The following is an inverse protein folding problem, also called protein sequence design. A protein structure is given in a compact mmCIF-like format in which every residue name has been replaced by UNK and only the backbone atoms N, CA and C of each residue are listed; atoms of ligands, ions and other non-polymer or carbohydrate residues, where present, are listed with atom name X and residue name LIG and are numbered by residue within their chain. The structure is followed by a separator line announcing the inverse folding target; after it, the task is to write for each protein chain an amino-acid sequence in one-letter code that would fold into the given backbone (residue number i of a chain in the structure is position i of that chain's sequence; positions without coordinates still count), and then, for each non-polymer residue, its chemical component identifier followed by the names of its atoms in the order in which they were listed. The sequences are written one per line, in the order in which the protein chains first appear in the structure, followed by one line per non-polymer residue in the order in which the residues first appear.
data_IF_875398942261
#
_entry.id   IF_875398942261
#
_cell.length_a   1.000
_cell.length_b   1.000
_cell.length_c   1.000
_cell.angle_alpha   90.00
_cell.angle_beta   90.00
_cell.angle_gamma   90.00
#
_symmetry.space_group_name_H-M   'P 1'
#
loop_
_entity.id
_entity.type
_entity.pdbx_description
1 polymer ?
#
# COMPACT_ATOMS: atom_id res chain seq x y z
N UNK A 1 33.31 -16.11 24.46
CA UNK A 1 32.70 -15.44 23.50
C UNK A 1 31.18 -14.54 23.07
N UNK A 2 31.83 -13.06 22.83
CA UNK A 2 30.42 -12.37 22.87
C UNK A 2 29.34 -12.82 21.83
N UNK A 3 28.44 -13.61 21.99
CA UNK A 3 27.27 -13.74 21.26
C UNK A 3 26.39 -12.11 21.39
N UNK A 4 26.78 -11.02 20.54
CA UNK A 4 25.97 -10.13 21.32
C UNK A 4 24.28 -10.35 20.54
N UNK A 5 23.47 -9.72 21.58
CA UNK A 5 21.96 -10.60 21.21
C UNK A 5 21.63 -10.35 20.39
N UNK A 6 22.04 -9.13 19.45
CA UNK A 6 21.30 -9.01 17.98
C UNK A 6 21.72 -9.97 16.95
N UNK A 7 22.93 -10.82 17.10
CA UNK A 7 23.16 -12.23 16.48
C UNK A 7 22.53 -13.03 17.15
N UNK A 8 22.00 -13.58 17.74
CA UNK A 8 21.33 -14.54 18.14
C UNK A 8 20.17 -14.77 17.54
N UNK A 9 19.19 -13.17 17.44
CA UNK A 9 18.29 -13.08 16.83
C UNK A 9 18.34 -12.70 15.14
N UNK A 10 19.86 -12.35 14.73
CA UNK A 10 20.02 -12.58 13.25
C UNK A 10 19.95 -13.77 12.97
N UNK A 11 20.59 -14.70 13.52
CA UNK A 11 20.67 -16.38 13.63
C UNK A 11 19.70 -16.77 13.63
N UNK A 12 18.93 -16.14 14.26
CA UNK A 12 17.23 -17.10 14.26
C UNK A 12 16.41 -16.64 13.22
N UNK A 13 16.57 -15.14 12.78
CA UNK A 13 16.32 -14.86 11.23
C UNK A 13 16.30 -15.62 10.36
N UNK A 14 17.45 -16.24 10.16
CA UNK A 14 17.40 -17.48 8.80
C UNK A 14 16.77 -18.84 9.67
N UNK A 15 16.84 -19.12 10.71
CA UNK A 15 15.97 -20.57 10.99
C UNK A 15 14.77 -20.51 11.06
N UNK A 16 14.24 -19.13 11.89
CA UNK A 16 12.48 -18.52 11.57
C UNK A 16 12.00 -18.63 10.68
N UNK A 17 12.98 -18.50 9.09
CA UNK A 17 12.43 -18.34 7.96
C UNK A 17 11.59 -16.87 7.75
N UNK A 18 12.37 -15.81 8.24
CA UNK A 18 12.06 -14.05 8.27
C UNK A 18 12.23 -13.66 7.18
N UNK A 19 11.92 -14.35 5.93
CA UNK A 19 12.64 -14.32 4.60
C UNK A 19 12.15 -12.88 3.74
N UNK A 20 10.58 -12.78 4.59
CA UNK A 20 10.25 -11.75 3.63
C UNK A 20 10.86 -10.46 3.12
N UNK A 21 11.12 -9.98 1.93
CA UNK A 21 11.57 -9.40 0.60
C UNK A 21 11.51 -7.61 1.48
N UNK A 22 10.59 -7.47 2.21
CA UNK A 22 10.53 -6.26 3.00
C UNK A 22 10.50 -5.65 4.43
N UNK A 23 11.36 -6.82 5.48
CA UNK A 23 12.03 -6.27 6.43
C UNK A 23 13.53 -5.83 6.16
N UNK A 24 13.68 -4.46 6.78
CA UNK A 24 14.91 -3.92 6.47
C UNK A 24 14.96 -2.89 5.23
N UNK A 25 13.69 -3.06 4.67
CA UNK A 25 13.53 -2.36 3.34
C UNK A 25 13.38 -0.79 3.65
N UNK A 26 14.27 0.05 2.84
CA UNK A 26 14.33 1.29 2.88
C UNK A 26 12.63 1.62 2.78
N UNK A 27 12.25 2.62 3.32
CA UNK A 27 11.09 3.40 3.26
C UNK A 27 11.08 5.22 2.80
N UNK A 28 10.50 5.29 1.82
CA UNK A 28 10.51 6.42 1.22
C UNK A 28 9.32 7.46 1.38
N UNK A 29 8.80 8.37 1.10
CA UNK A 29 7.61 9.12 1.47
C UNK A 29 6.80 8.82 0.07
N UNK A 30 5.55 8.53 0.30
CA UNK A 30 4.67 8.36 -0.41
C UNK A 30 4.53 9.77 -1.56
N UNK A 31 5.25 9.72 -2.65
CA UNK A 31 4.66 10.74 -3.73
C UNK A 31 3.57 10.87 -4.07
N UNK A 32 2.90 10.18 -3.73
CA UNK A 32 1.49 10.50 -4.12
C UNK A 32 0.01 10.73 -2.94
N UNK A 33 0.82 10.65 -1.53
CA UNK A 33 0.11 10.90 -0.15
C UNK A 33 -0.92 11.68 -0.66
N UNK A 34 -2.15 11.80 -0.48
CA UNK A 34 -3.09 12.91 -0.18
C UNK A 34 -2.57 14.23 0.33
N UNK A 35 -3.12 15.30 -0.75
CA UNK A 35 -3.06 16.46 0.10
C UNK A 35 -4.13 16.97 1.11
N UNK A 36 -3.37 17.57 2.30
CA UNK A 36 -4.05 17.82 3.52
C UNK A 36 -4.93 18.63 3.21
N UNK A 37 -5.38 19.03 2.16
CA UNK A 37 -6.87 19.88 1.87
C UNK A 37 -8.26 18.84 1.72
N UNK A 38 -7.52 18.01 0.96
CA UNK A 38 -8.27 16.87 -0.31
C UNK A 38 -8.35 15.47 1.51
N UNK A 39 -7.95 15.55 2.28
CA UNK A 39 -8.01 14.43 3.38
C UNK A 39 -9.52 13.72 3.62
N UNK A 40 -9.86 12.78 4.09
CA UNK A 40 -11.45 12.48 4.88
C UNK A 40 -10.90 12.65 6.02
N UNK A 41 -12.11 12.93 6.56
CA UNK A 41 -12.30 13.17 7.83
C UNK A 41 -11.61 11.64 8.68
N UNK A 42 -11.91 10.89 7.95
CA UNK A 42 -11.48 9.36 8.78
C UNK A 42 -9.95 9.06 8.04
N UNK A 43 -9.13 9.94 7.35
CA UNK A 43 -8.19 9.75 6.98
C UNK A 43 -7.05 9.06 8.56
N UNK A 44 -6.97 9.79 9.62
CA UNK A 44 -6.08 9.84 10.25
C UNK A 44 -6.41 8.42 11.26
N UNK A 45 -7.56 7.46 10.94
CA UNK A 45 -7.71 6.39 11.75
C UNK A 45 -7.48 5.46 10.89
N UNK A 46 -7.73 5.70 9.54
CA UNK A 46 -7.24 4.36 8.25
C UNK A 46 -5.79 4.82 7.94
N UNK A 47 -5.38 5.63 8.64
CA UNK A 47 -3.61 5.45 8.17
C UNK A 47 -3.03 5.99 9.42
N UNK A 48 -3.93 5.68 10.46
CA UNK A 48 -2.98 5.29 11.15
C UNK A 48 -1.68 4.34 11.26
N UNK A 49 -0.49 4.61 12.19
CA UNK A 49 1.54 4.09 11.87
C UNK A 49 0.83 2.67 12.20
N UNK A 50 -0.53 2.40 13.44
CA UNK A 50 -0.73 0.91 13.86
C UNK A 50 -1.90 0.33 13.14
N UNK A 51 -2.81 1.43 12.06
CA UNK A 51 -4.18 0.73 11.12
C UNK A 51 -3.50 -0.95 10.78
N UNK A 52 -2.04 -0.94 10.26
CA UNK A 52 -2.27 -2.20 9.98
C UNK A 52 -1.75 -3.59 10.79
N UNK A 53 -1.93 -3.37 12.09
CA UNK A 53 -2.05 -4.17 13.18
C UNK A 53 -3.74 -4.53 13.56
N UNK A 54 -3.57 -5.86 13.96
CA UNK A 54 -5.24 -6.36 14.73
C UNK A 54 -4.70 -6.28 16.18
N UNK A 55 -3.36 -5.91 16.17
CA UNK A 55 -3.00 -5.94 18.19
C UNK A 55 -3.03 -4.40 18.33
N UNK A 56 -3.19 -4.18 19.40
CA UNK A 56 -3.08 -2.57 20.15
C UNK A 56 -1.26 -2.50 20.56
N UNK A 57 -0.59 -2.49 19.64
CA UNK A 57 0.66 -2.00 20.01
C UNK A 57 0.61 -0.34 20.24
N UNK A 58 1.70 0.51 21.17
CA UNK A 58 1.24 1.44 22.11
C UNK A 58 2.67 2.62 22.18
N UNK A 59 3.48 1.30 22.40
CA UNK A 59 5.26 2.31 22.30
C UNK A 59 5.93 2.16 21.29
N UNK A 60 5.85 1.27 20.38
CA UNK A 60 6.60 1.34 18.62
C UNK A 60 6.24 2.91 18.22
N UNK A 61 6.96 3.21 17.76
CA UNK A 61 7.09 4.39 16.45
C UNK A 61 6.56 3.28 15.58
N UNK A 62 6.15 4.72 14.62
CA UNK A 62 6.31 3.94 13.25
C UNK A 62 7.74 3.64 12.44
N UNK A 63 8.40 4.28 12.52
CA UNK A 63 9.89 3.92 11.94
C UNK A 63 10.47 2.17 13.06
N UNK A 64 9.61 2.12 13.92
CA UNK A 64 9.90 0.39 15.26
C UNK A 64 8.68 -0.24 14.39
N UNK A 65 7.67 -0.16 13.90
CA UNK A 65 7.01 -0.98 13.45
C UNK A 65 7.18 -1.00 12.09
N UNK A 66 7.64 -0.38 11.18
CA UNK A 66 7.86 -0.89 9.93
C UNK A 66 9.46 -1.73 9.96
N UNK A 67 10.05 -1.54 11.32
CA UNK A 67 11.38 -2.45 10.77
C UNK A 67 11.64 -2.66 12.60
N UNK A 68 10.96 -3.29 13.49
CA UNK A 68 11.32 -3.80 14.89
C UNK A 68 12.59 -4.45 15.03
N UNK A 69 13.57 -4.76 14.35
CA UNK A 69 15.11 -4.89 14.04
C UNK A 69 15.69 -3.69 15.00
N UNK A 70 15.00 -2.82 14.59
CA UNK A 70 15.69 -0.98 15.01
C UNK A 70 15.78 -1.62 16.50
N UNK A 71 15.14 -1.94 17.03
CA UNK A 71 14.17 -1.82 18.68
C UNK A 71 15.02 -2.63 19.33
N UNK A 72 15.14 -3.99 18.66
CA UNK A 72 16.31 -4.92 19.03
C UNK A 72 17.24 -4.73 19.55
N UNK A 73 17.66 -4.28 17.96
CA UNK A 73 19.18 -3.40 17.86
C UNK A 73 19.68 -2.43 19.05
N UNK A 74 18.86 -1.30 19.58
CA UNK A 74 18.52 0.16 19.96
C UNK A 74 18.79 -0.65 21.72
N UNK A 75 17.75 -1.85 21.80
CA UNK A 75 17.64 -2.10 23.12
C UNK A 75 19.68 -3.21 23.66
N UNK A 76 20.26 -3.30 22.84
CA UNK A 76 21.16 -4.68 23.16
C UNK A 76 22.31 -3.85 22.80
N UNK A 77 22.56 -2.90 21.93
CA UNK A 77 23.50 -1.87 22.04
C UNK A 77 24.45 -1.25 23.54
N UNK A 78 23.48 -1.02 24.11
CA UNK A 78 23.99 -0.70 25.28
C UNK A 78 23.78 -1.71 26.33
N UNK A 79 22.61 -2.37 26.41
CA UNK A 79 22.64 -3.80 26.86
C UNK A 79 23.21 -5.02 26.38
N UNK A 80 24.23 -5.30 26.68
CA UNK A 80 24.65 -6.71 26.49
C UNK A 80 23.98 -7.84 26.89
N UNK A 81 24.35 -9.45 26.45
CA UNK A 81 23.58 -10.60 26.91
C UNK A 81 24.09 -10.66 28.14
N UNK A 82 25.30 -10.09 28.78
CA UNK A 82 25.72 -10.70 30.70
C UNK A 82 24.97 -10.10 31.34
N UNK A 83 25.15 -8.45 30.81
CA UNK A 83 24.23 -7.01 31.57
C UNK A 83 22.44 -7.65 31.71
N UNK A 84 22.21 -8.39 30.04
CA UNK A 84 21.00 -9.20 30.34
C UNK A 84 20.05 -10.11 31.09
N UNK A 85 21.68 -11.30 31.18
CA UNK A 85 21.26 -11.84 32.06
C UNK A 85 20.88 -11.57 33.44
N UNK A 86 21.93 -10.94 34.10
CA UNK A 86 22.21 -10.13 35.46
C UNK A 86 20.79 -9.35 36.02
N UNK A 87 20.47 -8.75 34.50
CA UNK A 87 19.03 -8.18 35.31
C UNK A 87 17.85 -9.44 35.25
N UNK A 88 17.63 -10.24 34.69
CA UNK A 88 16.83 -11.50 34.80
C UNK A 88 16.97 -12.23 36.28
N UNK A 89 17.97 -11.98 36.52
CA UNK A 89 18.50 -12.64 37.89
C UNK A 89 18.25 -11.82 38.68
N UNK A 90 18.16 -10.43 38.69
CA UNK A 90 17.93 -9.24 39.86
C UNK A 90 16.32 -9.28 39.86
N UNK A 91 15.42 -9.32 38.84
CA UNK A 91 14.39 -9.43 38.46
C UNK A 91 13.91 -10.66 39.09
N UNK A 92 13.93 -11.90 38.89
CA UNK A 92 13.60 -13.05 39.63
C UNK A 92 14.05 -12.82 41.47
N UNK A 93 15.05 -12.35 41.77
CA UNK A 93 15.38 -12.06 43.14
C UNK A 93 14.61 -11.29 43.83
N UNK A 94 13.61 -10.19 42.88
CA UNK A 94 12.72 -8.88 43.21
C UNK A 94 11.59 -9.49 43.29
N UNK A 95 11.14 -10.52 42.48
CA UNK A 95 10.27 -11.62 42.63
C UNK A 95 9.85 -12.20 43.91
N UNK A 96 11.05 -13.15 44.02
CA UNK A 96 11.18 -13.95 44.81
C UNK A 96 11.04 -13.18 46.32
N UNK A 97 11.47 -11.98 46.50
CA UNK A 97 11.39 -11.34 47.92
C UNK A 97 10.74 -10.43 48.05
N UNK A 98 9.59 -10.19 47.20
CA UNK A 98 7.92 -9.41 47.11
C UNK A 98 8.96 -7.63 47.17
N UNK A 99 9.80 -7.80 46.09
CA UNK A 99 10.82 -6.29 46.49
C UNK A 99 10.40 -5.59 44.80
N UNK A 100 10.70 -4.06 44.75
CA UNK A 100 10.63 -3.54 43.99
C UNK A 100 12.17 -4.10 43.31
N UNK A 101 12.39 -3.62 42.04
CA UNK A 101 13.65 -4.29 41.07
C UNK A 101 14.64 -3.06 41.20
N UNK A 102 14.04 -2.06 41.49
CA UNK A 102 14.78 -0.69 42.29
C UNK A 102 15.69 -1.09 43.14
N UNK A 103 15.05 -1.48 43.79
CA UNK A 103 15.44 -1.75 45.47
C UNK A 103 16.74 -2.80 45.36
N UNK A 104 16.49 -3.89 44.26
CA UNK A 104 17.74 -4.87 43.89
C UNK A 104 18.55 -4.34 43.38
N UNK A 105 18.44 -3.38 41.90
CA UNK A 105 19.28 -3.20 41.00
C UNK A 105 20.20 -1.72 41.07
N UNK A 106 19.43 -1.12 42.13
CA UNK A 106 19.82 0.08 42.29
C UNK A 106 18.89 1.39 41.20
N UNK A 107 18.50 2.76 41.66
CA UNK A 107 17.22 3.02 41.16
C UNK A 107 17.67 2.72 39.20
N UNK A 108 16.60 2.16 38.85
CA UNK A 108 17.28 1.63 36.83
C UNK A 108 17.17 3.38 36.34
N UNK A 109 17.82 3.77 35.60
CA UNK A 109 17.43 4.93 34.59
C UNK A 109 16.26 4.75 34.22
N UNK A 110 15.35 5.12 34.20
CA UNK A 110 14.06 4.74 33.96
C UNK A 110 13.59 4.49 32.23
N UNK A 111 14.57 4.92 31.43
CA UNK A 111 15.16 4.66 30.15
C UNK A 111 15.28 3.10 30.11
N UNK A 112 15.76 2.25 31.29
CA UNK A 112 15.57 0.81 30.66
C UNK A 112 14.07 -0.38 30.85
N UNK A 113 13.19 0.39 31.41
CA UNK A 113 12.12 0.11 31.43
C UNK A 113 11.35 0.32 30.41
N UNK A 114 11.25 1.23 29.99
CA UNK A 114 10.52 1.81 28.51
C UNK A 114 11.07 1.00 27.01
N UNK A 115 12.65 1.04 27.84
CA UNK A 115 13.17 -0.13 26.48
C UNK A 115 12.72 -1.32 26.75
N UNK A 116 12.38 -1.80 27.64
CA UNK A 116 11.95 -3.24 28.14
C UNK A 116 10.82 -3.43 27.65
N UNK A 117 9.76 -2.70 27.95
CA UNK A 117 8.07 -2.83 27.42
C UNK A 117 7.95 -2.40 25.58
N UNK A 118 9.11 -2.13 25.16
CA UNK A 118 9.29 -1.52 23.98
C UNK A 118 9.74 -2.97 23.25
N UNK A 119 10.85 -3.61 23.71
CA UNK A 119 10.88 -4.82 23.34
C UNK A 119 10.42 -5.92 23.04
N UNK A 120 9.19 -5.77 24.01
CA UNK A 120 8.09 -6.72 24.77
C UNK A 120 7.19 -6.63 23.88
N UNK A 121 6.72 -5.28 23.40
CA UNK A 121 5.98 -5.05 21.82
C UNK A 121 6.77 -5.38 20.80
N UNK A 122 7.76 -5.04 20.37
CA UNK A 122 8.71 -5.60 19.54
C UNK A 122 8.84 -7.45 19.21
N UNK A 123 8.91 -7.88 20.19
CA UNK A 123 9.05 -9.25 21.03
C UNK A 123 7.38 -10.16 19.85
N UNK A 124 6.28 -9.66 20.07
CA UNK A 124 4.85 -9.77 19.85
C UNK A 124 4.78 -9.09 18.56
N UNK A 125 5.32 -8.31 17.95
CA UNK A 125 5.00 -8.31 16.59
C UNK A 125 5.88 -8.88 15.74
N UNK A 126 7.48 -9.59 16.72
CA UNK A 126 8.35 -10.50 15.49
C UNK A 126 7.94 -12.08 15.87
N UNK A 127 6.76 -11.61 16.44
CA UNK A 127 6.31 -13.43 16.74
C UNK A 127 5.02 -13.48 15.99
N UNK A 128 4.18 -12.43 15.51
CA UNK A 128 2.84 -12.07 14.48
C UNK A 128 3.62 -12.51 12.97
N UNK A 129 4.45 -11.49 12.59
CA UNK A 129 5.98 -12.09 11.58
C UNK A 129 6.13 -13.60 11.48
N UNK A 130 6.22 -13.97 12.46
CA UNK A 130 7.04 -15.58 11.90
C UNK A 130 5.87 -16.59 12.04
N UNK A 131 4.56 -16.19 12.77
CA UNK A 131 3.56 -17.18 12.52
C UNK A 131 2.54 -16.87 11.29
N UNK A 132 2.48 -15.83 10.84
CA UNK A 132 1.47 -14.91 9.62
C UNK A 132 1.96 -14.71 8.61
N UNK A 133 2.94 -14.84 8.27
CA UNK A 133 3.83 -13.88 6.95
C UNK A 133 3.37 -12.27 7.20
N UNK A 134 3.98 -11.64 8.03
CA UNK A 134 2.98 -10.49 8.24
C UNK A 134 2.32 -9.73 6.76
N UNK A 135 0.91 -9.30 7.49
CA UNK A 135 0.28 -8.76 6.61
C UNK A 135 0.95 -7.88 5.19
N UNK A 136 1.20 -7.87 4.10
CA UNK A 136 1.92 -6.96 3.67
C UNK A 136 1.39 -5.17 3.53
N UNK A 137 2.42 -4.55 3.16
CA UNK A 137 1.91 -2.90 3.43
C UNK A 137 0.79 -2.65 2.80
N UNK A 138 -0.23 -1.97 3.45
CA UNK A 138 -1.55 -1.39 2.83
C UNK A 138 -2.54 -2.39 2.93
N UNK A 139 -1.89 -3.63 3.28
CA UNK A 139 -3.10 -4.81 3.60
C UNK A 139 -4.34 -4.48 4.30
N UNK A 140 -4.27 -3.91 5.16
CA UNK A 140 -5.48 -3.19 5.87
C UNK A 140 -6.15 -2.03 5.06
N UNK A 141 -5.67 -1.22 4.26
CA UNK A 141 -6.74 -0.60 3.04
C UNK A 141 -7.39 -1.68 2.18
N UNK A 142 -6.46 -2.67 1.62
CA UNK A 142 -7.34 -3.76 0.86
C UNK A 142 -7.88 -4.77 1.44
N UNK A 143 -7.78 -5.56 2.49
CA UNK A 143 -8.64 -6.70 3.27
C UNK A 143 -9.43 -6.01 4.20
N UNK A 144 -9.15 -5.22 5.05
CA UNK A 144 -10.25 -4.73 6.21
C UNK A 144 -10.98 -3.43 5.53
N UNK A 145 -10.49 -2.33 4.96
CA UNK A 145 -11.25 -1.35 4.91
C UNK A 145 -11.97 -1.61 3.26
N UNK A 146 -11.42 -2.16 1.99
CA UNK A 146 -11.65 -2.29 0.82
C UNK A 146 -12.22 -3.80 0.47
N UNK A 147 -12.11 -4.89 1.55
CA UNK A 147 -12.48 -5.98 1.26
C UNK A 147 -12.19 -7.04 0.43
N UNK A 148 -10.89 -6.91 -0.09
CA UNK A 148 -10.49 -7.12 -1.24
C UNK A 148 -9.09 -8.46 -1.05
N UNK A 149 -9.11 -9.19 -1.34
CA UNK A 149 -7.61 -10.06 -0.70
C UNK A 149 -6.74 -9.59 -1.45
N UNK A 150 -5.61 -9.33 -0.65
CA UNK A 150 -4.27 -9.17 -0.82
C UNK A 150 -2.99 -10.32 -0.78
N UNK A 151 -3.02 -11.50 -1.39
CA UNK A 151 -2.31 -12.43 -1.44
C UNK A 151 -0.29 -11.73 -1.30
N UNK A 152 0.27 -11.62 -0.13
CA UNK A 152 1.63 -11.22 -0.08
C UNK A 152 1.96 -9.69 -0.83
N UNK A 153 3.54 -9.63 -0.72
CA UNK A 153 3.99 -8.02 -0.90
C UNK A 153 3.91 -7.55 -1.65
N UNK A 154 3.62 -8.46 -3.11
CA UNK A 154 3.48 -7.86 -4.28
C UNK A 154 2.27 -7.21 -4.77
N UNK A 155 0.87 -8.05 -3.77
CA UNK A 155 0.05 -7.49 -4.43
C UNK A 155 -0.87 -6.40 -3.79
N UNK A 156 0.26 -6.16 -2.66
CA UNK A 156 0.04 -4.79 -1.48
C UNK A 156 0.08 -3.34 -2.58
N UNK A 157 1.16 -3.30 -3.52
CA UNK A 157 1.97 -2.47 -4.36
C UNK A 157 0.86 -1.77 -5.01
N UNK A 158 0.58 -0.56 -5.24
CA UNK A 158 -0.17 0.33 -5.85
C UNK A 158 -0.05 0.28 -7.07
N UNK A 159 1.59 0.05 -7.43
CA UNK A 159 2.15 0.59 -9.06
C UNK A 159 2.15 -0.72 -9.89
N UNK A 160 2.31 -2.41 -9.21
CA UNK A 160 2.31 -3.62 -9.61
C UNK A 160 0.65 -3.37 -10.65
N UNK A 161 -0.15 -3.09 -9.46
CA UNK A 161 -1.35 -3.61 -9.86
C UNK A 161 -1.86 -2.38 -10.88
N UNK A 162 -1.07 -1.06 -10.42
CA UNK A 162 -1.53 -0.29 -12.37
C UNK A 162 -0.85 -0.78 -13.64
N UNK A 163 -0.35 -1.91 -13.16
CA UNK A 163 1.05 -2.73 -14.66
C UNK A 163 -0.49 -3.51 -15.06
N UNK A 164 -0.99 -4.63 -13.88
CA UNK A 164 -1.30 -5.34 -14.17
C UNK A 164 -3.28 -5.12 -14.70
N UNK A 165 -3.63 -3.93 -14.34
CA UNK A 165 -5.39 -3.27 -14.80
C UNK A 165 -4.65 -3.45 -16.27
N UNK A 166 -3.47 -2.82 -17.10
CA UNK A 166 -2.97 -2.74 -18.46
C UNK A 166 -2.90 -3.75 -19.09
N UNK A 167 -2.22 -4.74 -18.31
CA UNK A 167 -1.90 -6.48 -18.80
C UNK A 167 -3.31 -6.96 -19.05
N UNK A 168 -4.44 -6.43 -18.38
CA UNK A 168 -5.70 -7.42 -18.24
C UNK A 168 -6.80 -6.75 -19.52
N UNK A 169 -6.86 -5.38 -19.17
CA UNK A 169 -7.69 -4.56 -20.28
C UNK A 169 -6.94 -2.83 -20.91
N UNK A 170 -7.03 -2.80 -21.95
CA UNK A 170 -5.99 -1.60 -22.92
C UNK A 170 -6.89 -0.36 -22.68
N UNK A 171 -6.65 0.38 -22.29
CA UNK A 171 -6.49 2.01 -21.83
C UNK A 171 -8.15 2.24 -22.97
N UNK A 172 -7.89 1.85 -24.10
CA UNK A 172 -9.12 2.47 -25.39
C UNK A 172 -10.31 1.24 -24.86
N UNK A 173 -9.94 0.21 -24.17
CA UNK A 173 -11.20 -1.08 -24.04
C UNK A 173 -11.90 -0.37 -22.69
N UNK A 174 -11.25 0.52 -21.83
CA UNK A 174 -11.77 0.14 -20.40
C UNK A 174 -12.03 1.49 -20.69
N UNK A 175 -12.25 2.44 -21.61
CA UNK A 175 -12.59 4.40 -21.73
C UNK A 175 -13.13 4.37 -22.88
N UNK A 176 -13.95 3.17 -23.79
CA UNK A 176 -14.68 3.06 -24.77
C UNK A 176 -16.05 2.76 -23.79
N UNK A 177 -15.69 1.58 -22.89
CA UNK A 177 -16.51 0.80 -22.12
C UNK A 177 -17.12 1.91 -20.88
N UNK A 178 -16.82 2.69 -20.33
CA UNK A 178 -16.97 3.46 -19.24
C UNK A 178 -18.06 4.61 -20.40
N UNK A 179 -17.56 4.97 -21.30
CA UNK A 179 -18.41 5.61 -22.44
C UNK A 179 -19.82 5.00 -22.40
N UNK A 180 -19.93 4.13 -22.70
CA UNK A 180 -20.74 2.94 -23.34
C UNK A 180 -21.66 2.95 -22.16
N UNK A 181 -21.52 2.41 -20.79
CA UNK A 181 -22.18 2.57 -19.64
C UNK A 181 -23.17 3.90 -19.43
N UNK A 182 -22.37 5.34 -19.84
CA UNK A 182 -22.55 6.26 -19.22
C UNK A 182 -23.51 7.54 -20.88
N UNK A 183 -23.76 6.23 -21.67
CA UNK A 183 -24.24 6.35 -22.88
C UNK A 183 -25.72 6.50 -23.04
N UNK A 184 -26.85 7.55 -23.46
CA UNK A 184 -28.20 7.28 -23.95
C UNK A 184 -28.31 6.56 -24.85
N UNK A 185 -27.33 5.66 -25.69
CA UNK A 185 -27.32 4.60 -26.74
C UNK A 185 -27.91 3.49 -26.39
N UNK A 186 -28.84 3.48 -27.51
CA UNK A 186 -29.94 2.05 -27.34
C UNK A 186 -29.57 0.87 -28.06
N UNK A 187 -28.19 0.86 -28.68
CA UNK A 187 -27.64 -0.12 -29.04
C UNK A 187 -26.58 -1.18 -27.87
N UNK A 188 -27.11 -2.68 -27.89
CA UNK A 188 -26.87 -3.79 -27.13
C UNK A 188 -25.37 -3.73 -27.76
N UNK A 189 -24.44 -3.36 -26.60
CA UNK A 189 -22.76 -3.71 -26.85
C UNK A 189 -22.48 -5.25 -26.41
N UNK A 190 -22.48 -6.15 -27.44
CA UNK A 190 -22.23 -7.67 -27.60
C UNK A 190 -20.70 -7.54 -27.22
N UNK A 191 -19.37 -6.22 -27.14
CA UNK A 191 -18.23 -6.50 -26.58
C UNK A 191 -18.79 -6.61 -25.20
N UNK A 192 -19.00 -5.54 -24.55
CA UNK A 192 -19.19 -5.55 -23.43
C UNK A 192 -19.83 -6.39 -22.50
N UNK A 193 -21.28 -7.02 -23.55
CA UNK A 193 -21.71 -8.54 -22.28
C UNK A 193 -20.72 -9.33 -22.19
N UNK A 194 -19.82 -9.68 -23.34
CA UNK A 194 -19.21 -10.90 -23.31
C UNK A 194 -17.57 -10.44 -22.48
N UNK A 195 -17.71 -9.57 -22.21
CA UNK A 195 -16.44 -8.87 -21.34
C UNK A 195 -16.66 -8.65 -19.96
N UNK A 196 -17.94 -8.53 -19.50
CA UNK A 196 -18.56 -7.56 -18.20
C UNK A 196 -17.92 -8.10 -17.01
N UNK A 197 -17.66 -10.18 -16.50
CA UNK A 197 -17.38 -9.91 -15.54
C UNK A 197 -16.02 -9.38 -15.34
N UNK A 198 -14.64 -9.62 -16.50
CA UNK A 198 -13.55 -8.85 -16.56
C UNK A 198 -13.03 -7.55 -16.14
N UNK A 199 -14.56 -6.90 -16.69
CA UNK A 199 -14.84 -5.33 -16.45
C UNK A 199 -14.91 -4.83 -15.02
N UNK A 200 -16.18 -5.73 -14.89
CA UNK A 200 -16.03 -5.42 -13.63
C UNK A 200 -14.82 -5.43 -12.23
N UNK A 201 -14.57 -6.16 -12.49
CA UNK A 201 -13.02 -6.93 -12.06
C UNK A 201 -12.34 -5.31 -12.24
N UNK A 202 -11.78 -5.43 -13.33
CA UNK A 202 -10.70 -4.11 -13.88
C UNK A 202 -11.48 -2.42 -13.57
N UNK A 203 -12.94 -2.50 -13.49
CA UNK A 203 -13.19 -1.11 -13.03
C UNK A 203 -12.99 -1.13 -11.13
N UNK A 204 -13.47 -2.31 -10.94
CA UNK A 204 -13.04 -2.25 -9.02
C UNK A 204 -11.93 -1.89 -8.85
N UNK A 205 -10.88 -2.59 -9.69
CA UNK A 205 -9.52 -2.58 -9.76
C UNK A 205 -8.52 -1.48 -9.73
N UNK A 206 -9.27 -0.51 -10.47
CA UNK A 206 -8.26 0.62 -10.85
C UNK A 206 -9.19 1.44 -10.27
N UNK A 207 -10.31 1.73 -9.51
CA UNK A 207 -10.18 2.41 -8.26
C UNK A 207 -10.17 2.52 -6.96
N UNK A 208 -10.18 1.19 -6.72
CA UNK A 208 -9.08 0.63 -5.37
C UNK A 208 -8.04 1.24 -5.63
N UNK A 209 -7.44 0.64 -6.51
CA UNK A 209 -5.94 1.62 -6.46
C UNK A 209 -5.30 2.83 -6.88
N UNK A 210 -5.84 3.24 -6.68
CA UNK A 210 -5.96 4.73 -7.29
C UNK A 210 -6.37 5.63 -6.08
N UNK A 211 -6.99 5.15 -5.19
CA UNK A 211 -7.46 5.24 -3.73
C UNK A 211 -6.40 5.06 -2.66
N UNK A 212 -6.00 3.62 -3.00
CA UNK A 212 -4.88 2.93 -2.26
C UNK A 212 -3.54 3.96 -2.18
N UNK A 213 -3.46 4.57 -3.59
CA UNK A 213 -2.27 5.45 -3.88
C UNK A 213 -2.64 6.69 -2.95
N UNK A 214 -3.41 7.21 -2.30
CA UNK A 214 -2.98 8.45 -1.84
C UNK A 214 -3.35 8.37 -0.16
N UNK A 215 -3.85 7.21 0.19
CA UNK A 215 -3.71 6.88 1.66
C UNK A 215 -2.61 6.82 2.33
N UNK A 216 -1.24 5.79 1.98
CA UNK A 216 -0.21 5.43 3.10
C UNK A 216 0.43 6.94 2.64
N UNK A 217 1.36 7.14 3.96
CA UNK A 217 2.28 8.01 3.82
C UNK A 217 3.51 7.94 3.55
N UNK A 218 4.16 6.07 3.44
CA UNK A 218 5.11 5.87 3.05
C UNK A 218 5.08 4.85 2.33
N UNK A 219 6.08 4.56 1.45
CA UNK A 219 6.15 3.24 0.42
C UNK A 219 7.49 2.66 0.80
N UNK A 220 7.56 1.30 0.39
CA UNK A 220 8.99 0.69 0.60
C UNK A 220 9.48 1.10 -0.83
N UNK A 221 10.89 1.78 -0.81
CA UNK A 221 11.68 2.47 -1.60
C UNK A 221 11.84 1.38 -3.37
N UNK A 222 11.63 0.05 -3.39
CA UNK A 222 11.74 -0.81 -3.88
C UNK A 222 10.26 -0.73 -5.00
N UNK A 223 9.33 -0.58 -4.66
CA UNK A 223 8.27 -0.10 -5.25
C UNK A 223 8.01 0.88 -6.30
N UNK A 224 8.70 1.94 -5.69
CA UNK A 224 8.98 2.79 -7.00
C UNK A 224 10.12 2.67 -7.91
N UNK A 225 11.08 1.16 -7.94
CA UNK A 225 12.08 0.98 -8.88
C UNK A 225 11.14 0.48 -9.77
N UNK A 226 11.44 0.90 -11.26
CA UNK A 226 10.96 0.68 -12.97
C UNK A 226 11.34 -0.51 -13.07
N UNK A 227 12.30 -1.21 -12.15
CA UNK A 227 12.99 -2.34 -12.24
C UNK A 227 11.90 -3.57 -11.94
N UNK A 228 10.49 -3.35 -10.78
CA UNK A 228 9.61 -4.20 -10.63
C UNK A 228 9.04 -4.44 -11.69
N UNK A 229 8.78 -3.85 -12.96
CA UNK A 229 8.17 -4.46 -14.43
C UNK A 229 9.20 -5.23 -14.82
N UNK A 230 10.18 -6.08 -14.72
CA UNK A 230 10.88 -7.26 -15.27
C UNK A 230 10.24 -8.62 -14.91
N UNK A 231 9.60 -8.54 -13.37
CA UNK A 231 8.48 -9.53 -13.41
C UNK A 231 7.30 -9.12 -14.11
N UNK A 232 7.02 -7.90 -14.16
CA UNK A 232 5.43 -8.07 -14.90
C UNK A 232 5.17 -7.61 -16.03
N UNK A 233 6.01 -7.38 -16.71
CA UNK A 233 6.34 -6.80 -18.23
C UNK A 233 5.32 -5.26 -18.37
N UNK A 234 5.95 -4.54 -19.39
CA UNK A 234 5.40 -3.35 -19.30
C UNK A 234 3.92 -3.57 -20.61
N UNK A 235 2.75 -3.11 -20.19
CA UNK A 235 1.86 -3.21 -21.07
C UNK A 235 1.83 -2.63 -22.28
N UNK A 236 2.59 -1.59 -22.42
CA UNK A 236 2.53 -0.15 -23.19
C UNK A 236 3.52 -0.66 -24.45
N UNK A 237 3.57 -0.93 -25.75
CA UNK A 237 4.70 -0.65 -26.39
C UNK A 237 5.78 0.66 -26.30
N UNK A 238 6.88 0.43 -27.08
CA UNK A 238 7.56 1.69 -27.23
C UNK A 238 7.15 3.04 -28.27
N UNK A 239 6.16 2.74 -28.99
CA UNK A 239 5.58 4.05 -29.81
C UNK A 239 4.52 5.00 -28.79
N UNK A 240 4.14 3.37 -28.08
CA UNK A 240 2.63 4.28 -27.54
C UNK A 240 3.21 5.17 -26.27
N UNK A 241 4.34 4.36 -25.53
CA UNK A 241 5.46 4.93 -24.63
C UNK A 241 5.84 6.62 -24.92
N UNK A 242 5.90 6.47 -26.31
CA UNK A 242 6.66 7.84 -26.70
C UNK A 242 5.21 9.22 -27.14
N UNK A 243 4.06 8.52 -27.86
CA UNK A 243 3.27 9.76 -28.02
C UNK A 243 1.84 9.35 -27.28
N UNK A 244 1.84 8.74 -26.55
CA UNK A 244 0.61 8.79 -25.18
C UNK A 244 0.47 10.33 -24.43
N UNK A 245 -0.87 10.48 -24.41
CA UNK A 245 -1.32 12.09 -23.81
C UNK A 245 -2.50 11.78 -22.91
N UNK A 246 -2.74 12.30 -21.89
CA UNK A 246 -4.00 12.29 -21.64
C UNK A 246 -5.70 12.84 -22.24
N UNK A 247 -6.20 12.24 -22.72
CA UNK A 247 -7.62 13.51 -23.44
C UNK A 247 -8.76 13.60 -22.35
N UNK A 248 -8.42 13.96 -20.98
CA UNK A 248 -10.00 14.31 -20.07
C UNK A 248 -8.76 15.25 -19.03
N UNK A 249 -7.76 14.79 -18.88
CA UNK A 249 -7.15 16.09 -18.03
C UNK A 249 -6.49 17.08 -18.87
N UNK A 250 -6.74 18.08 -18.56
CA UNK A 250 -6.64 19.51 -18.46
C UNK A 250 -4.55 19.67 -18.17
N UNK A 251 -3.93 20.42 -19.35
CA UNK A 251 -2.87 20.17 -18.95
C UNK A 251 -1.92 20.90 -17.34
N UNK A 252 -2.99 21.87 -16.60
CA UNK A 252 -2.47 22.02 -15.26
C UNK A 252 -2.92 20.44 -14.32
N UNK A 253 -4.02 19.78 -14.89
CA UNK A 253 -4.15 18.50 -14.05
C UNK A 253 -3.28 17.36 -14.67
N UNK A 254 -2.63 17.32 -15.44
CA UNK A 254 -1.47 16.54 -16.05
C UNK A 254 -0.03 16.53 -15.49
N UNK A 255 0.16 17.99 -15.16
CA UNK A 255 1.34 18.26 -14.37
C UNK A 255 1.47 18.00 -13.30
N UNK A 256 0.40 17.51 -12.62
CA UNK A 256 0.38 17.72 -10.75
C UNK A 256 -0.62 16.35 -10.64
N UNK A 257 -0.30 14.98 -10.94
CA UNK A 257 -1.35 13.71 -10.69
C UNK A 257 -1.22 13.96 -9.47
N UNK A 258 -0.89 14.11 -8.30
CA UNK A 258 -0.91 14.08 -7.00
C UNK A 258 -2.32 14.98 -6.55
N UNK A 259 -1.64 15.89 -6.61
CA UNK A 259 -3.51 16.74 -6.54
C UNK A 259 -4.65 16.74 -7.45
N UNK A 260 -4.33 16.17 -8.73
CA UNK A 260 -5.50 15.96 -9.10
C UNK A 260 -6.40 14.57 -8.92
N UNK A 261 -5.68 13.64 -8.49
CA UNK A 261 -5.74 12.47 -7.77
C UNK A 261 -6.30 12.66 -6.66
N UNK A 262 -6.22 13.58 -5.74
CA UNK A 262 -6.44 14.08 -4.54
C UNK A 262 -7.88 14.61 -4.49
N UNK A 263 -7.92 15.73 -5.59
CA UNK A 263 -8.89 16.28 -5.85
C UNK A 263 -10.50 15.30 -6.45
N UNK A 264 -9.91 14.07 -7.14
CA UNK A 264 -10.90 12.93 -8.13
C UNK A 264 -11.54 12.68 -7.12
N UNK A 265 -11.19 12.18 -5.84
CA UNK A 265 -10.94 11.39 -4.35
C UNK A 265 -11.66 12.23 -3.30
N UNK A 266 -11.66 13.64 -3.57
CA UNK A 266 -12.34 13.79 -2.29
C UNK A 266 -13.40 13.95 -1.69
N UNK A 267 -14.24 13.89 -0.80
CA UNK A 267 -15.55 13.50 -0.02
C UNK A 267 -16.14 12.55 -0.97
N UNK A 268 -15.17 11.46 -1.49
CA UNK A 268 -15.51 10.14 -2.09
C UNK A 268 -15.55 8.94 -0.88
N UNK A 269 -16.65 8.27 -0.55
CA UNK A 269 -16.79 7.07 -0.04
C UNK A 269 -16.39 5.73 -0.99
N UNK A 270 -14.96 5.26 -1.33
CA UNK A 270 -14.25 4.67 -2.39
C UNK A 270 -15.32 3.05 -2.67
N UNK A 271 -16.01 3.23 -1.26
CA UNK A 271 -16.37 1.92 -0.93
C UNK A 271 -18.55 2.12 -1.57
N UNK A 272 -19.05 3.05 -1.82
CA UNK A 272 -20.14 3.12 -1.95
C UNK A 272 -19.72 3.69 -3.82
N UNK A 273 -19.08 4.33 -3.85
CA UNK A 273 -18.42 5.02 -5.11
C UNK A 273 -18.44 3.50 -6.23
N UNK A 274 -17.55 2.73 -5.73
CA UNK A 274 -17.47 1.17 -6.25
C UNK A 274 -19.22 0.23 -6.80
N UNK A 275 -19.55 0.66 -5.59
CA UNK A 275 -21.05 0.16 -5.41
C UNK A 275 -21.86 1.12 -6.84
N UNK A 276 -22.15 1.96 -6.37
CA UNK A 276 -22.65 2.81 -7.71
C UNK A 276 -22.17 2.64 -9.15
N UNK A 277 -21.03 2.53 -9.40
CA UNK A 277 -20.66 2.10 -10.79
C UNK A 277 -20.61 0.58 -11.15
N UNK A 278 -20.58 0.03 -9.84
CA UNK A 278 -21.16 -1.36 -10.58
C UNK A 278 -22.61 -1.44 -10.64
N UNK A 279 -23.39 -1.01 -9.71
CA UNK A 279 -25.03 -0.80 -10.06
C UNK A 279 -25.10 -0.49 -11.68
N UNK A 280 -24.17 0.61 -11.72
CA UNK A 280 -24.53 1.13 -13.15
C UNK A 280 -24.58 0.48 -14.28
N UNK A 281 -23.14 -0.60 -13.94
CA UNK A 281 -22.90 -1.57 -15.00
C UNK A 281 -24.11 -2.63 -15.38
N UNK A 282 -24.55 -3.54 -13.73
CA UNK A 282 -25.20 -4.15 -13.78
C UNK A 282 -26.76 -3.50 -14.65
N UNK A 283 -27.18 -2.17 -14.40
CA UNK A 283 -28.31 -1.69 -14.62
C UNK A 283 -28.66 -1.85 -16.59
N UNK A 284 -27.28 -1.36 -16.88
CA UNK A 284 -26.80 -1.02 -18.33
C UNK A 284 -26.99 -2.87 -19.14
N UNK A 285 -26.48 -3.21 -18.48
CA UNK A 285 -26.83 -4.89 -19.24
C UNK A 285 -28.41 -5.08 -18.67
N UNK A 286 -29.29 -5.35 -17.84
CA UNK A 286 -30.00 -5.59 -17.24
C UNK A 286 -31.63 -5.03 -18.18
N UNK A 287 -31.42 -4.08 -18.51
CA UNK A 287 -32.45 -2.80 -18.74
C UNK A 287 -32.52 -3.19 -20.26
N UNK A 288 -31.66 -3.50 -20.89
CA UNK A 288 -31.30 -3.35 -22.61
C UNK A 288 -32.01 -2.14 -23.33
N UNK A 289 -32.23 -0.81 -22.38
CA UNK A 289 -32.26 -0.03 -23.27
C UNK A 289 -31.10 1.22 -22.64
N UNK A 290 -31.63 2.34 -22.89
CA UNK A 290 -31.12 3.48 -22.65
C UNK A 290 -31.90 4.05 -21.43
N UNK A 291 -30.76 3.65 -20.52
CA UNK A 291 -30.91 4.26 -19.22
C UNK A 291 -31.12 5.95 -19.37
N UNK A 292 -32.10 6.91 -19.01
CA UNK A 292 -31.92 8.13 -18.75
C UNK A 292 -30.04 8.48 -17.95
N UNK A 293 -29.25 9.54 -18.83
CA UNK A 293 -28.13 9.86 -18.05
C UNK A 293 -29.02 11.07 -17.65
N UNK A 294 -28.66 11.40 -16.00
CA UNK A 294 -28.52 12.33 -14.98
C UNK A 294 -27.01 13.19 -14.98
N UNK A 295 -26.61 14.59 -14.67
CA UNK A 295 -26.19 15.36 -14.65
C UNK A 295 -25.30 14.50 -13.73
N UNK A 296 -25.32 14.13 -12.52
CA UNK A 296 -24.83 13.23 -11.74
C UNK A 296 -24.15 12.00 -12.34
N UNK A 297 -24.53 11.19 -13.06
CA UNK A 297 -23.91 9.95 -14.07
C UNK A 297 -23.07 10.44 -15.28
N UNK A 298 -22.97 12.53 -15.37
CA UNK A 298 -22.11 12.49 -16.45
C UNK A 298 -20.72 13.23 -15.46
N UNK A 299 -21.04 13.78 -14.00
CA UNK A 299 -19.88 13.81 -13.18
C UNK A 299 -19.06 12.45 -13.08
N UNK A 300 -20.20 11.61 -12.13
CA UNK A 300 -19.42 9.96 -12.35
C UNK A 300 -18.55 9.50 -13.67
N UNK A 301 -19.18 9.49 -14.68
CA UNK A 301 -18.23 9.47 -15.72
C UNK A 301 -16.65 10.14 -16.24
N UNK A 302 -17.61 11.42 -16.32
CA UNK A 302 -15.87 11.93 -16.31
C UNK A 302 -14.98 11.95 -15.24
N UNK A 303 -15.39 11.75 -14.02
CA UNK A 303 -14.35 11.21 -12.86
C UNK A 303 -13.82 10.09 -13.41
N UNK A 304 -14.44 9.25 -13.72
CA UNK A 304 -13.53 7.64 -14.09
C UNK A 304 -12.93 8.15 -15.21
N UNK A 305 -12.91 8.58 -16.35
CA UNK A 305 -12.09 9.13 -17.00
C UNK A 305 -10.95 9.70 -17.05
N UNK A 306 -10.88 10.55 -15.91
CA UNK A 306 -9.94 11.39 -15.26
C UNK A 306 -8.89 10.55 -14.83
N UNK A 307 -9.92 9.50 -13.88
CA UNK A 307 -8.71 8.59 -13.27
C UNK A 307 -8.36 7.77 -14.02
N UNK A 308 -8.55 6.99 -14.86
CA UNK A 308 -7.95 6.25 -16.10
C UNK A 308 -6.85 7.01 -16.32
N UNK A 309 -7.43 8.40 -17.01
CA UNK A 309 -5.88 9.36 -17.69
C UNK A 309 -4.77 9.38 -16.49
N UNK A 310 -5.21 9.57 -15.46
CA UNK A 310 -3.92 9.47 -14.12
C UNK A 310 -3.22 8.48 -13.82
N UNK A 311 -3.72 7.22 -13.80
CA UNK A 311 -3.61 6.14 -13.75
C UNK A 311 -3.05 5.37 -15.16
N UNK A 312 -2.94 5.91 -15.95
CA UNK A 312 -2.56 5.61 -16.89
C UNK A 312 -1.23 6.65 -17.41
N UNK A 313 -1.31 7.99 -16.72
CA UNK A 313 0.54 8.60 -17.10
C UNK A 313 0.63 8.13 -15.64
N UNK A 314 0.54 7.47 -14.95
CA UNK A 314 1.69 7.22 -13.56
C UNK A 314 2.02 5.93 -14.10
N UNK A 315 1.67 5.22 -15.12
CA UNK A 315 1.96 3.75 -15.75
C UNK A 315 3.00 3.69 -16.85
N UNK A 316 2.88 4.86 -17.49
CA UNK A 316 3.52 5.23 -18.61
C UNK A 316 5.13 5.93 -18.51
N UNK A 317 5.13 6.56 -17.46
CA UNK A 317 5.81 7.29 -16.48
C UNK A 317 6.72 6.31 -16.01
N UNK A 318 6.23 5.67 -14.73
CA UNK A 318 7.00 4.19 -14.59
C UNK A 318 7.62 3.35 -15.51
N UNK A 319 6.71 3.17 -16.89
CA UNK A 319 7.38 2.16 -17.75
C UNK A 319 9.14 2.80 -18.47
N UNK A 320 8.19 4.42 -18.52
CA UNK A 320 9.75 5.34 -18.96
C UNK A 320 10.88 5.62 -18.74
N UNK A 321 10.81 5.50 -17.39
CA UNK A 321 12.14 5.68 -16.08
C UNK A 321 12.68 4.50 -16.70
N UNK A 322 12.79 3.30 -16.89
CA UNK A 322 13.01 1.66 -17.22
C UNK A 322 13.95 2.18 -18.57
N UNK A 323 13.48 2.83 -19.74
CA UNK A 323 13.94 2.44 -20.94
C UNK A 323 14.77 3.89 -21.01
N UNK A 324 14.39 4.53 -19.73
CA UNK A 324 16.33 5.66 -19.86
C UNK A 324 16.83 5.09 -19.21
N UNK A 325 16.80 4.24 -18.50
CA UNK A 325 18.24 3.67 -17.40
C UNK A 325 18.20 2.17 -18.09
N UNK A 326 17.54 1.91 -18.84
CA UNK A 326 18.10 0.70 -20.13
C UNK A 326 19.33 0.91 -20.79
N UNK A 327 18.75 2.74 -21.51
CA UNK A 327 19.89 3.22 -22.61
C UNK A 327 21.01 3.13 -22.13
N UNK A 328 21.08 4.30 -20.77
CA UNK A 328 22.38 4.82 -20.18
C UNK A 328 23.07 2.98 -19.54
N UNK A 329 22.62 2.19 -19.42
CA UNK A 329 23.78 0.73 -19.07
C UNK A 329 23.74 -0.07 -20.48
N UNK A 330 23.29 0.70 -21.88
CA UNK A 330 24.30 0.53 -23.00
C UNK A 330 25.10 0.93 -23.65
N UNK A 331 25.52 2.23 -22.66
CA UNK A 331 27.17 3.01 -23.26
C UNK A 331 27.56 3.07 -22.42
N UNK A 332 28.04 2.13 -21.23
CA UNK A 332 28.69 1.59 -20.76
C UNK A 332 29.64 0.09 -21.04
#
# INVERSE_FOLDING_TARGET
MMIMGCHFFIHQKKQLKYWDDWIDTPWVKNPYRCVLEYRSREDMKINHHLAHFEDSYTLLSIKEVQNFQKTFKRFFKPMDLSLWIKMLDHWKEALERDQDITDVMGPPPYKVYDAILKLFEASYLAISWADYSYLPPNNHLWQHYLGSPCEGYQASNPFENIILIFNTMGYYEIQETIKVMYSNSKKEDTFLIQNITNFRFTLKWFLQTGWVLLQTDYYPANWLNPDILNYINCPFSIEELRIWKPIYLSAAESENLNLTLSILYHNIDIREFIYEVEDRLIQYIVDKQAIETTDSDLNTETTLLKILDVITLLATNFCKSKIKEGLNCKEL
#
